data_IF_831231697671
#
_entry.id   IF_831231697671
#
_cell.length_a   1.000
_cell.length_b   1.000
_cell.length_c   1.000
_cell.angle_alpha   90.00
_cell.angle_beta   90.00
_cell.angle_gamma   90.00
#
_symmetry.space_group_name_H-M   'P 1'
#
loop_
_entity.id
_entity.type
_entity.pdbx_description
1 polymer ?
#
# COMPACT_ATOMS: atom_id res chain seq x y z
N UNK A 1 10.45 39.35 24.26
CA UNK A 1 10.94 40.17 23.48
C UNK A 1 11.54 39.67 22.05
N UNK A 2 11.27 40.35 21.27
CA UNK A 2 11.30 39.88 20.09
C UNK A 2 12.52 40.23 19.57
N UNK A 3 13.49 38.89 19.27
CA UNK A 3 14.62 39.15 19.11
C UNK A 3 14.66 39.02 17.18
N UNK A 4 14.85 40.24 16.57
CA UNK A 4 15.51 40.51 15.78
C UNK A 4 16.45 39.65 14.83
N UNK A 5 16.72 38.71 14.23
CA UNK A 5 17.70 38.07 13.86
C UNK A 5 18.37 38.29 12.42
N UNK A 6 19.60 38.69 12.44
CA UNK A 6 19.97 39.18 11.39
C UNK A 6 19.86 38.51 10.32
N UNK A 7 19.86 39.48 9.03
CA UNK A 7 19.65 39.00 7.74
C UNK A 7 21.04 38.30 6.76
N UNK A 8 22.30 38.85 7.59
CA UNK A 8 23.97 38.21 7.29
C UNK A 8 24.09 37.17 8.14
N UNK A 9 23.14 36.66 9.55
CA UNK A 9 23.55 35.53 9.66
C UNK A 9 22.82 34.12 9.03
N UNK A 10 22.01 34.66 8.78
CA UNK A 10 20.68 33.99 7.74
C UNK A 10 21.53 33.33 6.26
N UNK A 11 22.18 34.65 5.85
CA UNK A 11 22.79 34.40 4.49
C UNK A 11 24.10 33.53 4.58
N UNK A 12 24.92 33.58 5.52
CA UNK A 12 26.21 32.80 5.82
C UNK A 12 25.77 31.24 6.34
N UNK A 13 24.28 31.04 6.72
CA UNK A 13 24.13 29.72 7.17
C UNK A 13 23.39 28.99 6.23
N UNK A 14 23.21 30.11 4.97
CA UNK A 14 22.40 29.12 3.99
C UNK A 14 23.68 29.25 2.94
N UNK A 15 24.63 29.65 2.99
CA UNK A 15 25.63 29.86 1.99
C UNK A 15 26.54 28.66 2.60
N UNK A 16 26.97 28.24 3.98
CA UNK A 16 27.82 27.38 4.48
C UNK A 16 26.96 25.99 4.03
N UNK A 17 25.70 25.83 3.64
CA UNK A 17 24.45 24.63 3.84
C UNK A 17 25.01 24.40 1.96
N UNK A 18 24.93 25.23 1.34
CA UNK A 18 25.06 24.93 -0.10
C UNK A 18 26.41 24.66 -0.26
N UNK A 19 27.52 24.75 0.52
CA UNK A 19 28.99 24.09 -0.09
C UNK A 19 29.68 22.82 0.70
N UNK A 20 28.22 22.12 1.37
CA UNK A 20 28.11 20.64 1.97
C UNK A 20 27.49 19.77 0.80
N UNK A 21 26.51 20.15 0.65
CA UNK A 21 25.74 19.71 -0.55
C UNK A 21 26.68 19.24 -1.49
N UNK A 22 27.45 19.95 -1.77
CA UNK A 22 28.33 20.15 -3.45
C UNK A 22 29.61 19.15 -3.05
N UNK A 23 29.44 18.65 -2.00
CA UNK A 23 30.79 17.80 -1.38
C UNK A 23 30.24 16.33 -1.18
N UNK A 24 28.67 16.32 -1.03
CA UNK A 24 28.64 14.81 -0.66
C UNK A 24 28.68 14.02 -1.90
N UNK A 25 28.53 12.20 -1.53
CA UNK A 25 28.55 11.29 -2.61
C UNK A 25 27.64 11.42 -3.53
N UNK A 26 27.08 11.34 -4.86
CA UNK A 26 26.00 11.04 -5.76
C UNK A 26 24.58 10.16 -4.92
N UNK A 27 25.44 9.23 -4.34
CA UNK A 27 24.39 7.83 -3.58
C UNK A 27 23.85 8.75 -2.68
N UNK A 28 24.03 9.54 -2.07
CA UNK A 28 23.36 10.40 -0.96
C UNK A 28 22.70 11.06 -1.58
N UNK A 29 22.82 12.00 -2.43
CA UNK A 29 22.25 12.90 -3.01
C UNK A 29 20.55 12.12 -3.67
N UNK A 30 20.96 11.49 -4.11
CA UNK A 30 19.81 10.84 -5.21
C UNK A 30 19.12 9.74 -3.51
N UNK A 31 19.90 9.22 -3.07
CA UNK A 31 18.70 8.80 -1.50
C UNK A 31 18.07 9.86 -1.08
N UNK A 32 18.71 10.97 -0.70
CA UNK A 32 18.20 12.01 -0.22
C UNK A 32 17.04 12.47 -1.06
N UNK A 33 17.48 12.56 -2.21
CA UNK A 33 16.25 12.97 -3.40
C UNK A 33 14.91 12.05 -3.24
N UNK A 34 15.22 10.65 -3.48
CA UNK A 34 14.22 9.49 -2.98
C UNK A 34 12.78 9.72 -2.02
N UNK A 35 13.90 9.99 -0.74
CA UNK A 35 13.55 10.14 0.73
C UNK A 35 12.25 11.31 0.67
N UNK A 36 12.94 12.34 -0.20
CA UNK A 36 11.68 13.59 -0.52
C UNK A 36 10.92 13.45 -0.75
N UNK A 37 10.96 12.46 -2.13
CA UNK A 37 10.08 11.88 -2.99
C UNK A 37 8.78 11.58 -2.11
N UNK A 38 9.65 10.30 -1.56
CA UNK A 38 8.28 9.91 -0.73
C UNK A 38 7.71 10.29 0.24
N UNK A 39 8.30 11.18 0.99
CA UNK A 39 7.65 12.09 2.04
C UNK A 39 6.38 12.66 1.21
N UNK A 40 6.83 13.25 0.25
CA UNK A 40 6.08 14.15 -0.54
C UNK A 40 4.65 13.96 -0.61
N UNK A 41 4.69 12.18 -1.54
CA UNK A 41 4.11 11.14 -2.10
C UNK A 41 3.01 10.74 -1.20
N UNK A 42 3.66 10.61 0.45
CA UNK A 42 2.88 10.01 1.54
C UNK A 42 2.90 10.94 2.87
N UNK A 43 2.47 11.73 2.61
CA UNK A 43 3.38 12.36 3.89
C UNK A 43 1.90 12.03 5.90
N UNK A 44 2.99 12.29 6.22
CA UNK A 44 2.25 12.04 7.68
C UNK A 44 1.17 13.41 8.31
N UNK A 45 -0.25 12.54 8.67
CA UNK A 45 -1.45 13.49 8.44
C UNK A 45 -2.71 12.59 9.64
N UNK A 46 -2.61 13.43 10.62
CA UNK A 46 -3.21 13.16 11.75
C UNK A 46 -4.84 13.35 11.73
N UNK A 47 -5.34 14.00 10.21
CA UNK A 47 -6.53 14.02 10.28
C UNK A 47 -7.39 12.53 9.83
N UNK A 48 -6.23 11.94 9.11
CA UNK A 48 -6.79 10.62 8.47
C UNK A 48 -6.97 9.60 9.09
N UNK A 49 -8.26 9.16 8.91
CA UNK A 49 -8.20 7.69 10.18
C UNK A 49 -7.52 6.57 9.64
N UNK A 50 -6.92 6.26 9.02
CA UNK A 50 -5.93 5.13 9.01
C UNK A 50 -4.18 5.68 9.40
N UNK A 51 -3.31 4.88 9.77
CA UNK A 51 -1.75 5.56 10.12
C UNK A 51 -1.59 5.47 8.62
N UNK A 52 -0.69 6.84 8.74
CA UNK A 52 -0.15 7.42 7.73
C UNK A 52 1.43 7.46 7.98
N UNK A 53 2.56 7.21 7.25
CA UNK A 53 2.22 7.53 5.83
C UNK A 53 1.42 6.14 5.94
N UNK A 54 0.45 5.83 4.79
CA UNK A 54 -0.66 4.32 3.85
C UNK A 54 0.21 3.98 3.69
N UNK A 55 0.00 2.48 4.55
CA UNK A 55 0.97 1.60 4.33
C UNK A 55 0.16 -0.05 4.59
N UNK A 56 -0.08 -1.43 3.36
CA UNK A 56 -0.40 -2.05 3.80
C UNK A 56 -0.90 -2.77 5.00
N UNK A 57 -2.16 -3.60 5.58
CA UNK A 57 -2.44 -4.08 6.93
C UNK A 57 -1.43 -4.87 6.60
N UNK A 58 -0.65 -5.12 8.11
CA UNK A 58 -0.11 -6.66 8.91
C UNK A 58 -0.79 -7.91 8.26
N UNK A 59 0.36 -8.67 7.66
CA UNK A 59 -0.49 -9.75 7.31
C UNK A 59 -1.69 -9.71 5.80
N UNK A 60 -1.62 -9.05 5.38
CA UNK A 60 -2.43 -8.58 4.17
C UNK A 60 -2.31 -9.48 3.14
N UNK A 61 -0.14 -10.01 2.68
CA UNK A 61 -0.30 -10.85 1.90
C UNK A 61 -0.97 -11.89 1.90
N UNK A 62 -1.30 -12.80 2.82
CA UNK A 62 -1.49 -14.13 3.13
C UNK A 62 -3.00 -14.09 2.45
N UNK A 63 -3.81 -12.87 2.47
CA UNK A 63 -4.93 -13.25 1.99
C UNK A 63 -5.61 -12.27 0.69
N UNK A 64 -4.05 -11.64 0.38
CA UNK A 64 -4.16 -10.92 -0.98
C UNK A 64 -4.31 -11.64 -2.38
N UNK A 65 -5.46 -12.35 -2.87
CA UNK A 65 -5.94 -13.14 -3.87
C UNK A 65 -7.14 -12.66 -4.54
N UNK A 66 -7.09 -11.99 -5.76
CA UNK A 66 -8.28 -11.23 -6.36
C UNK A 66 -8.95 -12.52 -7.38
N UNK A 67 -10.44 -12.91 -7.09
CA UNK A 67 -11.01 -13.35 -8.32
C UNK A 67 -10.75 -13.39 -9.69
N UNK A 68 -11.10 -14.66 -10.15
CA UNK A 68 -11.04 -14.28 -11.40
C UNK A 68 -12.43 -13.73 -12.43
N UNK A 69 -13.38 -13.63 -11.52
CA UNK A 69 -14.66 -13.43 -11.98
C UNK A 69 -15.34 -11.79 -11.58
N UNK A 70 -13.68 -11.23 -10.85
CA UNK A 70 -13.99 -9.98 -10.16
C UNK A 70 -12.93 -9.02 -11.11
N UNK A 71 -13.09 -8.37 -12.04
CA UNK A 71 -12.08 -7.34 -12.35
C UNK A 71 -12.05 -5.98 -11.87
N UNK A 72 -10.83 -5.20 -11.03
CA UNK A 72 -10.51 -4.11 -9.86
C UNK A 72 -9.35 -3.42 -10.04
N UNK A 73 -9.91 -1.88 -9.98
CA UNK A 73 -9.18 -1.20 -10.05
C UNK A 73 -8.76 -0.39 -8.80
N UNK A 74 -7.73 -0.83 -8.01
CA UNK A 74 -6.98 -0.28 -6.94
C UNK A 74 -7.16 1.27 -7.04
N UNK A 75 -7.05 1.87 -7.45
CA UNK A 75 -6.21 3.27 -8.07
C UNK A 75 -8.07 3.87 -7.81
N UNK A 76 -9.05 3.98 -7.80
CA UNK A 76 -9.78 4.18 -7.84
C UNK A 76 -11.20 3.39 -7.04
N UNK A 77 -10.88 2.33 -6.68
CA UNK A 77 -11.21 1.61 -5.52
C UNK A 77 -12.33 1.02 -6.05
N UNK A 78 -12.65 0.68 -7.40
CA UNK A 78 -13.84 0.16 -8.15
C UNK A 78 -13.26 -1.40 -8.39
N UNK A 79 -14.29 -2.04 -8.75
CA UNK A 79 -14.64 -3.25 -9.36
C UNK A 79 -15.49 -3.38 -10.24
N UNK A 80 -15.64 -4.30 -11.25
CA UNK A 80 -16.60 -5.01 -12.02
C UNK A 80 -16.55 -6.30 -12.13
N UNK A 81 -18.19 -6.53 -11.80
CA UNK A 81 -18.44 -7.88 -11.62
C UNK A 81 -18.83 -8.63 -12.88
N UNK A 82 -17.47 -9.95 -13.81
CA UNK A 82 -17.84 -9.84 -15.26
C UNK A 82 -18.76 -10.89 -15.70
N UNK A 83 -18.67 -12.06 -13.58
CA UNK A 83 -19.11 -13.58 -14.57
C UNK A 83 -19.53 -13.70 -13.10
N UNK A 84 -20.40 -14.97 -13.20
CA UNK A 84 -20.69 -15.91 -11.74
C UNK A 84 -19.65 -16.84 -11.82
N UNK A 85 -18.73 -17.30 -10.89
CA UNK A 85 -18.13 -18.06 -10.32
C UNK A 85 -18.26 -19.69 -10.88
N UNK A 86 -17.30 -20.17 -11.76
CA UNK A 86 -17.43 -21.75 -12.34
C UNK A 86 -16.42 -22.26 -11.98
N UNK A 87 -16.63 -23.75 -11.85
CA UNK A 87 -15.63 -25.03 -11.74
C UNK A 87 -14.87 -24.85 -13.03
N UNK A 88 -13.57 -25.01 -13.27
CA UNK A 88 -13.12 -25.58 -14.57
C UNK A 88 -12.21 -26.66 -14.65
N UNK A 89 -11.78 -27.51 -15.36
CA UNK A 89 -10.88 -28.34 -15.04
C UNK A 89 -9.74 -28.12 -14.75
N UNK A 90 -9.34 -28.85 -13.10
CA UNK A 90 -7.99 -28.45 -12.48
C UNK A 90 -8.48 -27.68 -11.07
N UNK A 91 -9.57 -26.18 -11.78
CA UNK A 91 -9.68 -25.13 -10.42
C UNK A 91 -11.04 -24.93 -10.28
N UNK A 92 -11.39 -24.51 -9.17
CA UNK A 92 -12.49 -23.97 -8.98
C UNK A 92 -12.17 -22.36 -8.57
N UNK A 93 -13.52 -21.31 -8.93
CA UNK A 93 -12.98 -19.76 -9.17
C UNK A 93 -13.26 -19.58 -7.54
N UNK A 94 -14.37 -20.25 -6.62
CA UNK A 94 -14.69 -19.99 -5.50
C UNK A 94 -13.58 -19.88 -4.60
N UNK A 95 -13.45 -19.14 -3.93
CA UNK A 95 -12.39 -19.23 -3.00
C UNK A 95 -12.70 -20.20 -1.65
N UNK A 96 -11.99 -21.35 -1.71
CA UNK A 96 -12.35 -22.14 -0.08
C UNK A 96 -11.00 -22.66 0.34
N UNK A 97 -10.80 -22.46 2.07
CA UNK A 97 -9.83 -22.38 2.39
C UNK A 97 -9.50 -24.60 2.76
N UNK A 98 -11.02 -24.82 2.49
CA UNK A 98 -11.27 -26.49 2.39
C UNK A 98 -10.80 -27.29 1.34
N UNK A 99 -10.09 -28.56 1.45
CA UNK A 99 -10.14 -29.71 0.85
C UNK A 99 -11.64 -30.33 0.20
N UNK A 100 -11.69 -30.94 -1.21
CA UNK A 100 -12.81 -31.10 -1.94
C UNK A 100 -13.58 -32.27 -0.87
N UNK A 101 -13.07 -32.76 -0.38
CA UNK A 101 -13.85 -33.98 0.65
C UNK A 101 -14.88 -33.23 1.62
N UNK A 102 -14.20 -32.04 2.00
CA UNK A 102 -15.16 -31.16 3.09
C UNK A 102 -16.69 -30.61 1.98
N UNK A 103 -16.11 -29.77 1.08
CA UNK A 103 -17.07 -29.43 -0.06
C UNK A 103 -18.00 -30.34 0.17
N UNK A 104 -17.81 -31.62 -0.26
CA UNK A 104 -18.58 -32.70 -0.87
C UNK A 104 -19.54 -33.17 0.26
N UNK A 105 -19.17 -33.33 1.57
CA UNK A 105 -19.62 -33.34 2.99
C UNK A 105 -20.52 -32.65 3.09
N UNK A 106 -20.46 -30.78 3.01
CA UNK A 106 -20.99 -30.14 2.73
C UNK A 106 -22.29 -29.83 2.08
N UNK A 107 -22.03 -30.40 0.82
CA UNK A 107 -22.60 -30.63 -0.42
C UNK A 107 -24.27 -31.39 0.27
N UNK A 108 -23.97 -32.67 0.70
CA UNK A 108 -24.09 -33.73 1.04
C UNK A 108 -25.47 -33.30 2.24
N UNK A 109 -24.78 -33.03 3.12
CA UNK A 109 -25.24 -32.76 4.26
C UNK A 109 -27.09 -31.55 4.24
N UNK A 110 -26.47 -29.88 3.10
CA UNK A 110 -27.56 -29.64 2.65
C UNK A 110 -28.60 -29.95 1.85
N UNK A 111 -28.51 -30.65 1.13
CA UNK A 111 -29.26 -31.62 0.30
C UNK A 111 -30.45 -32.32 1.35
N UNK A 112 -30.34 -32.56 2.28
CA UNK A 112 -30.83 -33.41 3.22
C UNK A 112 -31.07 -33.13 5.25
N UNK A 113 -30.31 -31.64 5.35
CA UNK A 113 -30.13 -31.60 6.39
C UNK A 113 -30.15 -32.12 7.52
N UNK A 114 -29.64 -33.20 7.51
CA UNK A 114 -29.26 -34.30 8.08
C UNK A 114 -28.04 -35.05 7.52
#
# INVERSE_FOLDING_TARGET
>A
ASGTVDPSVQAQVVATKESEVSKAPEADVKMLAEALREVRENPIDASKPYATPWRPRAYMSAFAFVPRYLEVNHNICAAVYLRHPVARPGIAEVPSPFALDKSQLAYNWYLRRR
#
